data_IF_283296137551
#
_entry.id   IF_283296137551
#
_cell.length_a   1.000
_cell.length_b   1.000
_cell.length_c   1.000
_cell.angle_alpha   90.00
_cell.angle_beta   90.00
_cell.angle_gamma   90.00
#
_symmetry.space_group_name_H-M   'P 1'
#
loop_
_entity.id
_entity.type
_entity.pdbx_description
1 polymer ?
#
# COMPACT_ATOMS: atom_id res chain seq x y z
N UNK A 1 -62.26 -27.89 5.16
CA UNK A 1 -61.33 -28.73 5.04
C UNK A 1 -60.27 -28.28 6.14
N UNK A 2 -59.95 -29.05 7.30
CA UNK A 2 -58.51 -28.87 8.03
C UNK A 2 -57.42 -29.54 7.61
N UNK A 3 -55.88 -28.65 6.94
CA UNK A 3 -54.66 -29.56 7.50
C UNK A 3 -54.02 -28.15 8.07
N UNK A 4 -53.74 -29.19 9.46
CA UNK A 4 -53.00 -28.38 10.54
C UNK A 4 -51.21 -29.34 10.01
N UNK A 5 -50.58 -28.35 9.58
CA UNK A 5 -48.99 -29.27 9.41
C UNK A 5 -48.31 -28.99 10.74
N UNK A 6 -48.12 -29.25 11.53
CA UNK A 6 -47.38 -29.73 12.78
C UNK A 6 -45.90 -29.96 12.33
N UNK A 7 -44.56 -29.10 12.36
CA UNK A 7 -43.54 -29.93 12.13
C UNK A 7 -42.75 -29.74 13.33
N UNK A 8 -42.22 -30.69 14.19
CA UNK A 8 -41.12 -30.77 15.67
C UNK A 8 -40.14 -30.64 15.12
N UNK A 9 -39.97 -30.28 16.58
CA UNK A 9 -38.15 -29.92 16.62
C UNK A 9 -36.67 -30.96 16.46
N UNK A 10 -35.76 -30.68 16.56
CA UNK A 10 -34.46 -30.95 16.11
C UNK A 10 -33.71 -29.83 17.22
N UNK A 11 -33.58 -30.03 17.96
CA UNK A 11 -32.22 -28.88 19.10
C UNK A 11 -30.92 -30.18 18.72
N UNK A 12 -29.93 -29.25 17.75
CA UNK A 12 -28.66 -29.96 18.13
C UNK A 12 -27.95 -29.40 18.79
N UNK A 13 -27.41 -29.56 20.00
CA UNK A 13 -26.26 -29.09 20.79
C UNK A 13 -24.32 -29.68 20.28
N UNK A 14 -24.06 -28.68 19.68
CA UNK A 14 -22.40 -28.97 19.18
C UNK A 14 -21.96 -28.06 20.39
N UNK A 15 -21.00 -29.22 20.84
CA UNK A 15 -20.27 -29.01 21.83
C UNK A 15 -18.94 -28.86 21.01
N UNK A 16 -18.43 -28.37 21.57
CA UNK A 16 -17.17 -27.37 21.01
C UNK A 16 -15.83 -27.61 22.02
N UNK A 17 -14.86 -28.51 22.20
CA UNK A 17 -14.29 -28.71 22.35
C UNK A 17 -12.86 -28.27 22.01
N UNK A 18 -11.99 -27.10 22.71
CA UNK A 18 -11.07 -26.44 22.28
C UNK A 18 -9.70 -27.61 22.00
N UNK A 19 -9.22 -27.32 21.40
CA UNK A 19 -7.78 -27.90 21.17
C UNK A 19 -6.71 -27.35 22.38
N UNK A 20 -6.20 -28.48 22.90
CA UNK A 20 -5.26 -28.22 23.93
C UNK A 20 -3.53 -27.80 22.79
N UNK A 21 -3.11 -26.99 24.14
CA UNK A 21 -1.42 -26.49 23.70
C UNK A 21 -0.68 -27.90 23.39
N UNK A 22 0.22 -28.12 22.33
CA UNK A 22 0.76 -29.21 22.18
C UNK A 22 2.19 -27.92 21.34
N UNK A 23 3.08 -27.69 22.50
CA UNK A 23 4.19 -27.41 21.94
C UNK A 23 5.71 -28.29 21.34
N UNK A 24 5.29 -28.41 19.89
CA UNK A 24 5.72 -28.89 19.21
C UNK A 24 6.96 -28.05 18.98
N UNK A 25 8.14 -28.96 19.40
CA UNK A 25 9.92 -28.25 19.62
C UNK A 25 10.15 -27.87 17.45
N UNK A 26 10.98 -26.85 17.54
CA UNK A 26 10.90 -26.35 16.08
C UNK A 26 12.18 -27.54 16.11
N UNK A 27 11.70 -28.00 14.60
CA UNK A 27 13.33 -28.45 13.82
C UNK A 27 13.87 -27.52 12.99
N UNK A 28 15.17 -27.39 13.19
CA UNK A 28 15.80 -27.14 12.29
C UNK A 28 15.65 -27.51 10.58
N UNK A 29 15.05 -25.91 9.94
CA UNK A 29 14.88 -26.17 8.18
C UNK A 29 14.90 -24.69 8.06
N UNK A 30 16.30 -24.45 8.05
CA UNK A 30 17.24 -23.38 7.22
C UNK A 30 16.69 -23.47 5.52
N UNK A 31 15.49 -22.57 5.27
CA UNK A 31 15.35 -22.30 3.46
C UNK A 31 16.32 -21.10 3.70
N UNK A 32 17.31 -21.34 2.73
CA UNK A 32 18.07 -19.71 2.28
C UNK A 32 17.57 -19.78 1.10
N UNK A 33 16.63 -18.01 1.48
CA UNK A 33 16.51 -17.37 0.17
C UNK A 33 17.49 -16.29 -0.14
N UNK A 34 17.98 -17.24 -1.07
CA UNK A 34 19.08 -16.22 -1.84
C UNK A 34 19.15 -14.72 -1.71
N UNK A 35 19.84 -13.83 -1.41
CA UNK A 35 20.01 -12.69 -1.30
C UNK A 35 20.10 -12.19 -2.67
N UNK A 36 18.87 -11.07 -3.17
CA UNK A 36 18.94 -10.50 -4.24
C UNK A 36 19.32 -8.79 -3.81
N UNK A 37 20.80 -8.73 -4.87
CA UNK A 37 22.02 -8.33 -4.07
C UNK A 37 21.27 -6.24 -4.23
N UNK A 38 22.28 -5.76 -3.72
CA UNK A 38 22.23 -4.12 -3.60
C UNK A 38 22.11 -3.64 -4.69
N UNK A 39 21.26 -2.72 -5.10
CA UNK A 39 21.28 -1.69 -6.05
C UNK A 39 20.71 -0.67 -5.29
N UNK A 40 21.32 0.18 -5.98
CA UNK A 40 21.26 1.86 -6.43
C UNK A 40 21.17 2.97 -5.01
N UNK A 41 22.58 3.25 -4.91
CA UNK A 41 23.10 4.28 -4.19
C UNK A 41 22.79 5.47 -4.90
N UNK A 42 21.23 6.53 -5.11
CA UNK A 42 21.52 7.41 -5.24
C UNK A 42 22.33 8.65 -4.46
N UNK A 43 23.23 9.42 -5.46
CA UNK A 43 23.86 10.91 -5.05
C UNK A 43 25.15 10.96 -4.69
N UNK A 44 25.90 10.66 -5.54
CA UNK A 44 26.94 11.74 -4.93
C UNK A 44 27.30 13.08 -4.98
N UNK A 45 27.46 13.23 -3.75
CA UNK A 45 27.64 14.81 -2.90
C UNK A 45 29.11 15.43 -3.21
N UNK A 46 29.90 16.09 -4.15
CA UNK A 46 31.17 16.66 -3.23
C UNK A 46 32.26 16.49 -3.14
N UNK A 47 33.04 16.25 -3.78
CA UNK A 47 34.70 16.00 -4.24
C UNK A 47 35.02 17.66 -2.91
N UNK A 48 36.08 17.67 -1.80
CA UNK A 48 36.07 18.52 -1.13
C UNK A 48 38.13 17.98 -1.38
N UNK A 49 39.06 19.19 -1.50
CA UNK A 49 40.22 19.59 -1.75
C UNK A 49 40.76 18.95 -0.57
N UNK A 50 42.03 18.49 -0.77
CA UNK A 50 42.79 17.53 -0.31
C UNK A 50 44.28 18.34 0.23
N UNK A 51 44.33 19.42 0.85
CA UNK A 51 45.57 19.91 1.72
C UNK A 51 45.23 21.16 2.56
N UNK A 52 45.32 20.94 3.89
CA UNK A 52 46.94 21.17 4.36
C UNK A 52 46.45 20.32 6.60
N UNK A 53 47.00 20.14 6.95
CA UNK A 53 47.52 20.53 8.25
C UNK A 53 47.44 19.33 9.55
N UNK A 54 48.47 18.59 9.77
CA UNK A 54 48.87 17.75 11.12
C UNK A 54 48.43 18.65 12.69
N UNK A 55 47.67 17.93 13.03
CA UNK A 55 47.80 18.22 14.56
C UNK A 55 47.54 16.97 15.24
N UNK A 56 48.38 15.99 16.04
CA UNK A 56 47.54 14.99 16.65
C UNK A 56 47.05 15.04 17.98
N UNK A 57 45.40 14.87 18.36
CA UNK A 57 45.15 15.06 19.65
C UNK A 57 44.58 13.25 19.88
N UNK A 58 44.95 12.66 20.90
CA UNK A 58 45.02 11.31 21.72
C UNK A 58 43.23 11.90 22.51
N UNK A 59 42.61 11.48 22.19
CA UNK A 59 41.67 10.74 23.54
C UNK A 59 40.85 9.63 23.55
N UNK A 60 40.95 9.12 24.86
CA UNK A 60 40.92 7.82 24.77
C UNK A 60 39.66 7.00 24.31
N UNK A 61 40.08 5.63 24.31
CA UNK A 61 38.91 4.55 23.54
C UNK A 61 37.73 4.13 25.48
N UNK A 62 36.91 5.06 25.19
CA UNK A 62 35.81 4.96 26.13
C UNK A 62 35.26 3.70 25.71
N UNK A 63 35.09 2.28 26.70
CA UNK A 63 34.38 1.14 26.84
C UNK A 63 33.21 1.69 26.96
N UNK A 64 32.28 1.44 25.61
CA UNK A 64 30.83 1.49 25.87
C UNK A 64 30.43 -0.39 26.25
N UNK A 65 29.77 -0.69 26.67
CA UNK A 65 29.01 -2.37 26.61
C UNK A 65 28.49 -2.58 25.30
N UNK A 66 29.09 -3.59 25.09
CA UNK A 66 28.92 -4.15 23.64
C UNK A 66 27.73 -5.30 23.84
N UNK A 67 26.53 -4.97 24.39
CA UNK A 67 24.94 -5.95 24.39
C UNK A 67 23.90 -5.17 24.80
N UNK A 68 23.60 -3.88 23.48
CA UNK A 68 22.15 -3.47 23.78
C UNK A 68 21.19 -4.11 22.56
N UNK A 69 20.38 -4.98 22.66
CA UNK A 69 19.64 -5.43 22.24
C UNK A 69 19.14 -4.35 20.89
N UNK A 70 19.84 -4.37 19.64
CA UNK A 70 19.16 -3.62 18.51
C UNK A 70 17.33 -4.29 19.01
N UNK A 71 16.28 -3.32 19.08
CA UNK A 71 15.01 -3.07 19.33
C UNK A 71 14.43 -4.39 17.80
N UNK A 72 14.46 -5.18 17.24
CA UNK A 72 13.65 -5.60 16.16
C UNK A 72 12.71 -4.68 16.14
N UNK A 73 12.27 -3.72 15.60
CA UNK A 73 10.95 -3.23 15.00
C UNK A 73 10.52 -3.89 14.35
N UNK A 74 9.82 -4.50 14.85
CA UNK A 74 8.68 -4.97 13.89
C UNK A 74 8.43 -4.12 12.34
N UNK A 75 9.23 -4.47 11.46
CA UNK A 75 8.72 -3.85 10.25
C UNK A 75 7.37 -2.80 10.22
N UNK A 76 6.70 -1.99 10.47
CA UNK A 76 5.52 -1.34 9.98
C UNK A 76 5.28 -2.13 8.55
N UNK A 77 3.55 -2.39 8.77
CA UNK A 77 3.49 -2.76 7.44
C UNK A 77 3.45 -2.09 6.30
N UNK A 78 3.93 -2.18 5.00
CA UNK A 78 4.16 -1.80 4.03
C UNK A 78 3.17 -1.58 2.96
N UNK A 79 2.78 -3.24 2.49
CA UNK A 79 1.17 -3.13 1.68
C UNK A 79 0.07 -3.51 2.45
N UNK A 80 -0.96 -3.06 1.04
CA UNK A 80 -2.27 -2.40 1.98
C UNK A 80 -3.38 -2.48 1.11
N UNK A 81 -4.15 -2.63 0.99
CA UNK A 81 -5.74 -1.97 0.43
C UNK A 81 -6.45 -1.18 0.83
N UNK A 82 -7.26 -0.03 0.17
CA UNK A 82 -7.22 1.02 0.36
C UNK A 82 -8.69 1.37 -0.17
N UNK A 83 -9.77 1.57 0.53
CA UNK A 83 -11.35 2.12 0.39
C UNK A 83 -11.36 3.73 0.73
N UNK A 84 -12.24 4.17 -0.07
CA UNK A 84 -12.70 5.74 -0.14
C UNK A 84 -13.58 5.84 1.56
N UNK A 85 -13.32 7.22 2.33
CA UNK A 85 -14.12 7.12 3.34
C UNK A 85 -15.12 8.76 2.79
N UNK A 86 -16.63 8.75 2.99
CA UNK A 86 -17.06 9.93 3.01
C UNK A 86 -18.59 9.44 3.25
N UNK A 87 -18.77 9.54 4.69
CA UNK A 87 -20.12 9.11 5.61
C UNK A 87 -20.90 9.93 4.71
N UNK A 88 -22.53 9.21 4.73
CA UNK A 88 -23.21 9.77 4.19
C UNK A 88 -23.51 9.82 2.36
N UNK A 89 -22.54 9.58 1.84
CA UNK A 89 -22.83 9.48 0.51
C UNK A 89 -21.80 7.61 0.14
N UNK A 90 -23.45 7.04 -0.31
CA UNK A 90 -23.30 5.53 -0.38
C UNK A 90 -22.25 5.49 -2.05
N UNK A 91 -22.00 6.21 -3.04
CA UNK A 91 -21.42 5.71 -4.33
C UNK A 91 -19.86 6.09 -3.89
N UNK A 92 -19.78 6.51 -3.24
CA UNK A 92 -18.14 6.55 -2.51
C UNK A 92 -17.57 6.35 -1.05
N UNK A 93 -18.56 6.14 -0.29
CA UNK A 93 -18.44 5.85 1.31
C UNK A 93 -18.01 3.95 0.91
N UNK A 94 -16.60 3.71 1.46
CA UNK A 94 -16.06 2.68 1.82
C UNK A 94 -16.25 1.84 0.54
N UNK A 95 -15.82 1.87 -0.60
CA UNK A 95 -15.58 1.69 -1.75
C UNK A 95 -14.00 1.03 -2.22
N UNK A 96 -13.90 0.23 -2.42
CA UNK A 96 -12.74 0.01 -3.27
C UNK A 96 -12.11 0.86 -3.87
N UNK A 97 -10.64 1.18 -3.94
CA UNK A 97 -10.13 2.06 -5.02
C UNK A 97 -9.00 0.66 -5.80
N UNK A 98 -9.81 1.11 -7.04
CA UNK A 98 -9.23 0.11 -7.97
C UNK A 98 -8.47 0.72 -9.17
N UNK A 99 -6.92 -0.11 -9.49
CA UNK A 99 -6.22 0.64 -10.97
C UNK A 99 -6.72 -0.19 -12.26
N UNK A 100 -7.55 1.06 -12.84
CA UNK A 100 -7.66 0.87 -13.86
C UNK A 100 -7.17 1.66 -15.13
N UNK A 101 -6.54 1.74 -16.36
CA UNK A 101 -6.02 2.17 -17.20
C UNK A 101 -5.26 3.25 -16.48
N UNK A 102 -4.16 2.89 -16.20
CA UNK A 102 -3.46 3.87 -15.45
C UNK A 102 -3.61 4.79 -14.56
N UNK A 103 -5.14 4.59 -14.51
CA UNK A 103 -5.47 5.64 -13.07
C UNK A 103 -6.35 4.93 -12.31
N UNK A 104 -6.58 5.52 -11.35
CA UNK A 104 -7.95 5.08 -9.60
C UNK A 104 -8.91 5.25 -9.87
N UNK A 105 -9.83 4.41 -9.98
CA UNK A 105 -11.20 4.63 -9.74
C UNK A 105 -11.70 3.87 -8.47
N UNK A 106 -13.12 4.52 -8.45
CA UNK A 106 -14.49 4.21 -7.16
C UNK A 106 -15.30 3.32 -8.85
N UNK A 107 -15.58 2.27 -8.92
CA UNK A 107 -16.93 1.49 -9.29
C UNK A 107 -16.21 1.05 -10.60
N UNK A 108 -15.11 0.41 -11.09
CA UNK A 108 -14.47 0.02 -12.22
C UNK A 108 -13.60 -1.10 -11.15
N UNK A 109 -13.93 -2.39 -12.08
CA UNK A 109 -12.47 -3.32 -11.22
C UNK A 109 -11.71 -3.35 -11.73
N UNK A 110 -10.38 -4.13 -10.89
CA UNK A 110 -8.95 -3.46 -11.25
C UNK A 110 -8.87 -4.54 -12.68
N UNK A 111 -7.69 -3.68 -12.87
CA UNK A 111 -7.57 -4.44 -14.32
C UNK A 111 -6.12 -5.08 -14.13
N UNK A 112 -5.74 -6.37 -14.77
CA UNK A 112 -4.57 -6.88 -14.00
C UNK A 112 -4.51 -7.54 -15.42
N UNK A 113 -3.11 -8.07 -15.76
CA UNK A 113 -2.44 -9.00 -16.45
C UNK A 113 -1.24 -10.00 -16.33
N UNK A 114 -1.35 -11.13 -17.01
CA UNK A 114 -0.51 -12.25 -16.27
C UNK A 114 0.00 -12.86 -17.72
N UNK A 115 1.27 -12.87 -18.15
CA UNK A 115 1.44 -13.44 -19.13
C UNK A 115 1.82 -14.83 -19.05
N UNK A 116 1.87 -15.34 -17.73
CA UNK A 116 2.24 -17.01 -17.52
C UNK A 116 1.11 -17.87 -17.48
N UNK A 117 1.37 -19.23 -17.42
CA UNK A 117 0.42 -20.37 -17.82
C UNK A 117 0.02 -20.47 -16.51
N UNK A 118 0.45 -20.34 -15.55
CA UNK A 118 -0.03 -20.42 -13.88
C UNK A 118 -0.20 -18.68 -13.45
N UNK A 119 -1.38 -18.58 -13.20
CA UNK A 119 -1.08 -16.97 -12.80
C UNK A 119 -2.02 -17.02 -11.47
N UNK A 120 -2.64 -18.46 -10.92
CA UNK A 120 -3.50 -18.78 -9.42
C UNK A 120 -2.75 -17.82 -8.37
N UNK A 121 -1.35 -17.92 -7.78
CA UNK A 121 -1.10 -17.20 -7.69
C UNK A 121 -1.11 -15.92 -7.09
N UNK A 122 -1.44 -14.81 -8.10
CA UNK A 122 -1.50 -13.99 -8.33
C UNK A 122 -3.17 -13.34 -7.59
N UNK A 123 -2.56 -12.18 -7.04
CA UNK A 123 -4.65 -11.28 -6.85
C UNK A 123 -5.10 -10.68 -8.46
N UNK A 124 -6.05 -10.18 -8.55
CA UNK A 124 -6.99 -9.38 -8.98
C UNK A 124 -7.65 -8.16 -9.02
N UNK A 125 -7.01 -7.61 -7.45
CA UNK A 125 -7.48 -6.82 -6.79
C UNK A 125 -6.43 -5.68 -6.46
N UNK A 126 -6.50 -4.58 -6.37
CA UNK A 126 -5.11 -3.42 -6.27
C UNK A 126 -5.36 -3.40 -4.61
N UNK A 127 -3.47 -3.75 -5.03
CA UNK A 127 -2.58 -3.57 -3.44
C UNK A 127 -1.28 -2.45 -3.93
N UNK A 128 -1.34 -1.51 -2.64
CA UNK A 128 -0.34 -0.37 -2.28
C UNK A 128 0.97 -0.88 -1.60
N UNK A 129 1.92 -0.05 -2.37
CA UNK A 129 3.26 0.11 -1.55
C UNK A 129 3.70 1.29 -1.06
N UNK A 130 3.94 0.96 0.26
CA UNK A 130 4.47 2.59 0.38
C UNK A 130 5.47 2.73 1.84
N UNK A 131 6.15 3.23 2.00
CA UNK A 131 6.94 3.17 2.84
C UNK A 131 6.36 3.97 4.27
N UNK A 132 5.88 3.72 5.12
CA UNK A 132 5.01 3.57 6.41
C UNK A 132 5.95 4.92 7.52
N UNK A 133 5.16 6.10 7.44
CA UNK A 133 5.93 6.93 8.50
C UNK A 133 6.68 7.71 7.63
N UNK A 134 6.88 7.81 6.24
CA UNK A 134 7.65 8.86 5.76
C UNK A 134 6.73 10.07 4.83
N UNK A 135 7.20 11.15 5.16
CA UNK A 135 6.25 12.04 4.94
C UNK A 135 6.73 12.09 3.28
N UNK A 136 7.76 12.14 3.05
CA UNK A 136 8.72 11.86 1.84
C UNK A 136 8.51 11.20 0.81
N UNK A 137 7.46 9.90 1.05
CA UNK A 137 7.33 8.58 0.31
C UNK A 137 6.67 8.66 -0.90
N UNK A 138 7.25 7.29 -1.82
CA UNK A 138 6.28 7.61 -3.16
C UNK A 138 5.63 6.31 -2.52
N UNK A 139 4.55 6.50 -3.70
CA UNK A 139 3.33 5.27 -3.53
C UNK A 139 3.52 4.24 -4.71
N UNK A 140 3.69 3.18 -4.15
CA UNK A 140 3.86 1.93 -5.85
C UNK A 140 2.77 0.92 -5.78
N UNK A 141 2.64 0.60 -6.42
CA UNK A 141 1.57 -0.69 -6.33
C UNK A 141 2.33 -2.34 -6.37
N UNK A 142 2.03 -3.25 -5.63
CA UNK A 142 2.31 -4.31 -5.35
C UNK A 142 2.27 -5.37 -6.25
N UNK A 143 3.24 -5.51 -7.13
CA UNK A 143 3.22 -6.40 -8.32
C UNK A 143 4.59 -7.04 -8.73
N UNK A 144 4.62 -7.78 -9.19
CA UNK A 144 5.59 -8.80 -10.09
C UNK A 144 6.71 -8.47 -10.66
N UNK A 145 5.86 -7.61 -11.60
CA UNK A 145 6.57 -6.82 -13.07
C UNK A 145 8.01 -6.00 -12.30
N UNK A 146 9.15 -6.53 -12.99
CA UNK A 146 10.65 -5.95 -12.96
C UNK A 146 10.16 -4.30 -13.22
N UNK A 147 10.85 -3.81 -12.41
CA UNK A 147 10.92 -2.03 -12.17
C UNK A 147 9.67 -1.55 -11.31
N UNK A 148 8.57 -2.69 -11.11
CA UNK A 148 7.05 -2.02 -10.55
C UNK A 148 6.75 -1.01 -10.75
N UNK A 149 5.32 -0.78 -10.55
CA UNK A 149 4.40 0.44 -11.15
C UNK A 149 4.12 1.59 -9.66
N UNK A 150 4.42 2.82 -10.43
CA UNK A 150 4.66 4.01 -9.26
C UNK A 150 3.43 4.29 -9.42
N UNK A 151 3.32 4.97 -8.36
CA UNK A 151 1.99 5.89 -8.60
C UNK A 151 2.91 7.17 -8.73
N UNK A 152 1.77 8.10 -9.56
CA UNK A 152 1.83 9.49 -9.14
C UNK A 152 1.07 10.74 -9.62
N UNK A 153 0.79 11.83 -9.14
CA UNK A 153 -0.01 12.91 -9.15
C UNK A 153 0.40 13.83 -10.35
N UNK A 154 -0.69 13.87 -11.30
CA UNK A 154 -0.44 14.95 -12.26
C UNK A 154 -0.35 16.50 -11.65
N UNK A 155 -0.18 17.40 -12.78
CA UNK A 155 -0.25 19.10 -12.11
C UNK A 155 -2.40 19.22 -11.97
N UNK A 156 -2.98 19.17 -12.92
CA UNK A 156 -4.43 18.76 -12.42
C UNK A 156 -4.67 17.40 -11.22
N UNK A 157 -3.85 16.85 -10.81
CA UNK A 157 -4.26 16.05 -9.96
C UNK A 157 -4.67 14.83 -9.85
N UNK A 158 -4.62 14.22 -10.97
CA UNK A 158 -5.15 12.82 -11.34
C UNK A 158 -3.99 11.77 -10.82
N UNK A 159 -4.63 10.67 -9.77
CA UNK A 159 -3.86 9.56 -9.29
C UNK A 159 -3.93 8.66 -10.55
N UNK A 160 -2.70 8.66 -10.85
CA UNK A 160 -2.48 7.34 -12.10
C UNK A 160 -1.04 6.61 -11.47
N UNK A 161 -0.56 5.88 -12.14
CA UNK A 161 0.21 4.87 -11.81
C UNK A 161 0.70 4.57 -13.70
N UNK A 162 2.55 4.08 -13.24
CA UNK A 162 3.13 4.34 -14.75
C UNK A 162 3.03 2.49 -15.16
N UNK A 163 2.96 2.58 -16.03
CA UNK A 163 2.66 1.15 -16.88
C UNK A 163 3.93 0.08 -16.33
N UNK A 164 3.87 -1.02 -16.63
CA UNK A 164 4.51 -1.83 -16.19
C UNK A 164 5.79 -1.93 -16.95
N UNK A 165 7.00 -2.21 -15.93
CA UNK A 165 8.32 -1.91 -17.19
C UNK A 165 8.56 -0.69 -17.24
N UNK A 166 7.63 0.62 -17.06
CA UNK A 166 8.12 2.14 -17.34
C UNK A 166 8.08 3.06 -16.41
N UNK A 167 8.67 3.51 -15.82
CA UNK A 167 9.21 4.71 -15.30
C UNK A 167 8.15 6.07 -15.88
N UNK A 168 7.75 6.02 -17.11
CA UNK A 168 7.55 7.14 -17.68
C UNK A 168 5.93 7.57 -16.95
N UNK A 169 5.62 8.75 -16.79
CA UNK A 169 4.41 9.60 -16.18
C UNK A 169 4.33 11.14 -17.15
N UNK A 170 3.17 11.22 -17.20
CA UNK A 170 2.94 12.58 -17.96
C UNK A 170 3.35 13.87 -17.23
N UNK A 171 4.01 14.70 -18.12
CA UNK A 171 5.74 15.47 -17.61
C UNK A 171 4.65 16.67 -16.49
N UNK A 172 5.63 16.49 -15.57
CA UNK A 172 5.52 17.69 -14.23
C UNK A 172 4.72 16.70 -13.64
N UNK A 173 4.11 15.69 -13.71
CA UNK A 173 3.65 14.90 -12.39
C UNK A 173 4.59 14.71 -11.01
N UNK A 174 3.89 14.34 -9.99
CA UNK A 174 4.77 14.00 -8.92
C UNK A 174 4.37 13.22 -8.45
N UNK A 175 5.79 12.24 -7.92
CA UNK A 175 5.48 10.41 -7.58
C UNK A 175 5.45 10.94 -5.64
N UNK A 176 5.81 12.05 -5.35
CA UNK A 176 5.60 12.07 -3.57
C UNK A 176 5.19 13.78 -3.53
N UNK A 177 4.77 14.01 -2.53
CA UNK A 177 4.76 13.22 -1.04
C UNK A 177 3.82 12.50 -0.75
N UNK A 178 3.41 11.02 -0.64
CA UNK A 178 2.81 10.61 -0.48
C UNK A 178 2.77 10.02 1.36
N UNK A 179 1.95 10.30 2.15
CA UNK A 179 2.03 9.72 3.40
C UNK A 179 1.22 8.24 3.92
N UNK A 180 1.48 8.21 4.29
CA UNK A 180 1.19 6.36 4.97
C UNK A 180 1.34 6.35 5.97
N UNK A 181 0.18 5.82 6.97
CA UNK A 181 0.63 5.61 8.22
C UNK A 181 -0.87 4.37 8.30
N UNK A 182 0.51 3.04 8.71
CA UNK A 182 -0.52 2.04 8.77
C UNK A 182 -1.12 1.68 10.15
N UNK A 183 -2.55 1.34 10.50
CA UNK A 183 -2.90 0.39 10.92
C UNK A 183 -2.09 -0.57 11.91
N UNK A 184 -1.38 0.13 13.36
CA UNK A 184 -0.32 -1.35 13.88
C UNK A 184 -1.28 -2.43 14.90
N UNK A 185 -2.64 -2.50 15.08
CA UNK A 185 -3.29 -2.37 16.53
C UNK A 185 -5.03 -3.22 15.94
N UNK A 186 -4.89 -4.59 16.36
CA UNK A 186 -6.40 -4.81 16.24
C UNK A 186 -7.82 -3.56 16.31
N UNK A 187 -8.29 -3.70 14.92
CA UNK A 187 -9.53 -2.77 14.73
C UNK A 187 -9.21 -1.30 14.54
N UNK A 188 -7.83 -1.22 14.09
CA UNK A 188 -7.36 0.32 13.78
C UNK A 188 -7.31 0.15 12.51
N UNK A 189 -7.86 1.59 11.57
CA UNK A 189 -7.34 1.36 10.32
C UNK A 189 -6.05 2.41 9.41
N UNK A 190 -5.33 2.75 8.63
CA UNK A 190 -4.65 3.00 8.47
C UNK A 190 -4.81 4.19 7.23
N UNK A 191 -4.10 5.45 7.37
CA UNK A 191 -4.46 6.64 5.91
C UNK A 191 -3.32 6.61 5.11
N UNK A 192 -3.85 7.56 3.99
CA UNK A 192 -3.14 7.73 2.84
C UNK A 192 -3.65 9.38 2.36
N UNK A 193 -2.32 9.77 2.27
CA UNK A 193 -2.52 11.49 1.93
C UNK A 193 -1.60 11.77 0.49
N UNK A 194 -1.68 13.00 0.19
CA UNK A 194 -0.52 13.52 -0.81
C UNK A 194 -0.50 15.01 -0.05
N UNK A 195 0.46 15.42 0.16
CA UNK A 195 0.98 16.94 0.32
C UNK A 195 0.36 17.49 1.22
N UNK A 196 0.47 16.40 2.76
CA UNK A 196 -0.78 16.27 3.93
C UNK A 196 -2.20 17.05 3.39
N UNK A 197 -2.59 16.58 2.24
CA UNK A 197 -4.08 16.74 1.54
C UNK A 197 -4.88 15.57 1.72
N UNK A 198 -5.86 15.20 1.98
CA UNK A 198 -7.14 14.01 1.00
C UNK A 198 -7.09 14.29 -0.58
N UNK A 199 -8.11 13.73 -0.76
CA UNK A 199 -8.56 13.19 -2.32
C UNK A 199 -9.76 13.55 -2.53
N UNK A 200 -10.57 13.46 -3.83
CA UNK A 200 -11.82 13.77 -4.51
C UNK A 200 -11.86 12.69 -5.08
N UNK A 201 -13.20 12.27 -5.52
CA UNK A 201 -13.88 11.36 -5.90
C UNK A 201 -14.49 12.02 -6.81
N UNK A 202 -14.16 12.08 -8.82
CA UNK A 202 -14.96 12.57 -9.57
C UNK A 202 -15.65 12.20 -10.33
N UNK A 203 -16.88 12.42 -10.70
CA UNK A 203 -17.82 11.51 -11.38
C UNK A 203 -16.89 11.54 -13.16
N UNK A 204 -17.23 10.20 -13.64
CA UNK A 204 -16.48 10.05 -14.77
C UNK A 204 -17.54 10.15 -16.04
N UNK A 205 -17.41 11.25 -17.05
CA UNK A 205 -18.26 11.12 -17.34
C UNK A 205 -19.13 10.12 -18.51
N UNK A 206 -20.58 9.94 -18.88
CA UNK A 206 -20.93 8.92 -19.10
C UNK A 206 -21.10 7.48 -18.73
N UNK A 207 -20.70 7.67 -17.54
CA UNK A 207 -20.15 6.21 -16.80
C UNK A 207 -20.97 6.68 -15.40
N UNK A 208 -22.23 6.56 -14.99
CA UNK A 208 -22.60 6.24 -13.75
C UNK A 208 -21.89 5.17 -12.52
N UNK A 209 -22.20 5.97 -11.01
CA UNK A 209 -21.32 5.62 -10.37
C UNK A 209 -19.76 5.04 -10.42
N UNK A 210 -19.38 5.40 -11.55
CA UNK A 210 -18.00 5.34 -11.91
C UNK A 210 -17.20 6.77 -11.59
N UNK A 211 -16.62 7.15 -10.26
CA UNK A 211 -15.34 8.06 -10.30
C UNK A 211 -14.03 7.98 -10.56
N UNK A 212 -13.39 8.72 -11.00
CA UNK A 212 -11.62 8.90 -10.89
C UNK A 212 -11.20 9.59 -10.27
N UNK A 213 -10.50 9.25 -9.19
CA UNK A 213 -9.16 9.81 -7.28
C UNK A 213 -8.41 10.75 -8.48
N UNK A 214 -8.43 11.96 -7.45
CA UNK A 214 -7.35 12.92 -7.67
C UNK A 214 -7.16 13.54 -6.35
N UNK A 215 -5.83 13.80 -6.47
CA UNK A 215 -4.87 14.65 -4.97
C UNK A 215 -5.13 15.85 -4.80
N UNK A 216 -6.27 16.20 -4.08
CA UNK A 216 -6.40 17.71 -3.75
C UNK A 216 -4.83 18.53 -3.60
N UNK A 217 -4.16 18.18 -2.98
CA UNK A 217 -2.67 18.69 -3.16
C UNK A 217 -1.37 18.80 -4.13
N UNK A 218 -2.79 18.62 -5.50
CA UNK A 218 -1.79 18.43 -7.07
C UNK A 218 -1.50 20.54 -7.10
N UNK A 219 -0.45 21.13 -7.65
CA UNK A 219 -0.45 22.30 -7.85
C UNK A 219 -1.51 23.25 -8.29
N UNK A 220 -1.83 22.84 -9.53
CA UNK A 220 -3.12 23.41 -10.21
C UNK A 220 -4.31 22.18 -10.18
N UNK A 221 -4.45 22.29 -9.11
CA UNK A 221 -6.15 21.11 -8.70
C UNK A 221 -6.87 22.18 -8.61
N UNK A 222 -8.02 22.03 -9.40
CA UNK A 222 -9.46 22.46 -9.51
C UNK A 222 -10.84 21.76 -9.89
N UNK A 223 -11.50 21.37 -9.36
CA UNK A 223 -12.45 20.33 -9.59
C UNK A 223 -13.21 20.20 -8.81
N UNK A 224 -14.52 21.59 -8.93
CA UNK A 224 -15.60 22.04 -7.63
C UNK A 224 -16.38 20.88 -7.79
N UNK A 225 -16.79 20.25 -8.52
CA UNK A 225 -17.95 19.02 -8.64
C UNK A 225 -17.44 17.86 -8.20
N UNK A 226 -16.34 17.90 -7.41
CA UNK A 226 -15.50 16.14 -6.89
C UNK A 226 -15.91 16.12 -5.71
N UNK A 227 -16.69 14.96 -5.16
CA UNK A 227 -16.79 14.65 -3.67
C UNK A 227 -15.24 14.68 -3.11
N UNK A 228 -15.27 15.11 -2.05
CA UNK A 228 -14.25 15.28 -0.74
C UNK A 228 -14.50 13.68 -0.30
N UNK A 229 -12.78 13.07 -0.19
CA UNK A 229 -13.25 11.97 -0.02
C UNK A 229 -11.45 11.76 0.68
N UNK A 230 -11.62 11.17 2.43
CA UNK A 230 -10.37 10.04 2.92
C UNK A 230 -10.27 9.04 2.43
N UNK A 231 -8.97 8.66 2.28
CA UNK A 231 -8.51 7.44 2.29
C UNK A 231 -8.18 6.49 3.42
N UNK A 232 -8.79 5.39 3.38
CA UNK A 232 -8.69 4.46 5.01
C UNK A 232 -7.79 3.19 4.04
N UNK A 233 -6.96 2.77 4.62
CA UNK A 233 -6.57 1.47 4.71
C UNK A 233 -6.32 0.25 5.41
N UNK A 234 -5.86 -0.97 4.81
CA UNK A 234 -5.73 -2.17 5.83
C UNK A 234 -4.77 -2.79 5.18
N UNK A 235 -3.84 -3.43 5.91
CA UNK A 235 -2.81 -3.81 6.29
C UNK A 235 -3.20 -5.29 5.39
N UNK A 236 -2.25 -5.59 3.96
CA UNK A 236 -2.23 -6.54 3.55
C UNK A 236 -1.21 -7.70 3.29
N UNK A 237 -1.15 -8.99 3.60
CA UNK A 237 -0.48 -9.61 3.84
C UNK A 237 0.49 -10.91 2.70
N UNK A 238 -0.96 -10.67 1.84
CA UNK A 238 -1.15 -11.80 0.59
C UNK A 238 0.17 -11.40 -0.50
N UNK A 239 -0.57 -12.38 -1.62
CA UNK A 239 0.30 -12.08 -3.19
C UNK A 239 0.15 -10.74 -4.08
N UNK A 240 0.98 -10.21 -4.34
CA UNK A 240 0.96 -9.84 -5.42
C UNK A 240 -0.18 -9.34 -6.21
N UNK A 241 -0.10 -8.72 -7.61
CA UNK A 241 -0.31 -8.48 -8.50
C UNK A 241 0.21 -8.60 -9.57
N UNK A 242 -0.26 -9.89 -10.44
CA UNK A 242 1.60 -10.00 -11.38
C UNK A 242 1.43 -8.48 -12.37
N UNK A 243 0.66 -7.33 -13.05
CA UNK A 243 0.66 -6.36 -12.82
C UNK A 243 -0.70 -5.68 -13.72
N UNK A 244 -0.63 -4.22 -13.23
CA UNK A 244 -2.06 -3.56 -13.22
C UNK A 244 -2.15 -2.75 -15.05
N UNK A 245 -2.96 -2.51 -15.55
CA UNK A 245 -3.03 -2.21 -16.39
C UNK A 245 -4.34 -1.15 -16.72
#
# INVERSE_FOLDING_TARGET
MKYIFLLTASLATLVNSAPVDDKATLGDGSVDYGSYGAYGAYGSYGQYDASVGTESQSMAASDAPADAPVAVQNAAPNHFVAVTTRSGDANVHLQPISANGQRFFIGKDTATYCPLSDCSSYVNFTVFLARPYDANSGLGLYTNVAGGQAAFVTKEGELGYTQAHSGSSPSGSLNNPFQYTPGTDPDTTGTLSFNSKGFVACPVADQADVYQIYAVGAPNFSKPDCIGVGITTSTYTGSPAYQYN
#
